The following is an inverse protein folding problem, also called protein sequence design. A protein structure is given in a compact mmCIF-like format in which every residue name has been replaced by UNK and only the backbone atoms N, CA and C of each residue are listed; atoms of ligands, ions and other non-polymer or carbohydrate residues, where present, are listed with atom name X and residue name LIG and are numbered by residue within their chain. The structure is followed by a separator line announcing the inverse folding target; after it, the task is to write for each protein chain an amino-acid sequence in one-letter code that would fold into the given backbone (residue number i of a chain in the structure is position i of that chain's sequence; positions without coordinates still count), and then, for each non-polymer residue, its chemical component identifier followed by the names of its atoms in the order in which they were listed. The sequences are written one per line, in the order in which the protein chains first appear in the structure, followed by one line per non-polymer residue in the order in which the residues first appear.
data_IF_572449537167
#
_entry.id   IF_572449537167
#
_cell.length_a   1.000
_cell.length_b   1.000
_cell.length_c   1.000
_cell.angle_alpha   90.00
_cell.angle_beta   90.00
_cell.angle_gamma   90.00
#
_symmetry.space_group_name_H-M   'P 1'
#
loop_
_entity.id
_entity.type
_entity.pdbx_description
1 polymer ?
#
# COMPACT_ATOMS: atom_id res chain seq x y z
N UNK A 1 -0.86 -8.28 -12.47
CA UNK A 1 -0.09 -6.92 -12.17
C UNK A 1 1.57 -7.49 -12.23
N UNK A 2 2.18 -6.23 -12.14
CA UNK A 2 3.68 -6.05 -12.08
C UNK A 2 4.17 -5.46 -10.86
N UNK A 3 5.14 -5.89 -10.20
CA UNK A 3 5.64 -5.92 -8.77
C UNK A 3 4.56 -5.58 -7.83
N UNK A 4 3.37 -7.03 -7.69
CA UNK A 4 2.55 -6.98 -6.85
C UNK A 4 3.00 -6.96 -5.39
N UNK A 5 1.90 -6.20 -4.83
CA UNK A 5 1.76 -6.40 -3.03
C UNK A 5 0.82 -7.33 -2.30
N UNK A 6 0.68 -7.73 -1.59
CA UNK A 6 -0.21 -7.99 -0.69
C UNK A 6 -0.18 -7.22 0.92
N UNK A 7 -1.28 -7.17 1.53
CA UNK A 7 -1.42 -7.31 2.86
C UNK A 7 -2.84 -7.43 3.80
N UNK A 8 -2.78 -6.94 4.90
CA UNK A 8 -3.75 -6.94 5.21
C UNK A 8 -4.66 -5.55 5.78
N UNK A 9 -5.60 -4.87 6.31
CA UNK A 9 -6.31 -3.90 6.98
C UNK A 9 -7.86 -4.49 7.47
N UNK A 10 -7.98 -4.96 8.96
CA UNK A 10 -9.10 -4.93 9.50
C UNK A 10 -10.00 -3.63 9.85
N UNK A 11 -9.17 -2.82 10.73
CA UNK A 11 -9.76 -1.86 10.86
C UNK A 11 -8.53 -0.86 11.66
N UNK A 12 -8.99 0.79 11.54
CA UNK A 12 -7.78 1.99 12.11
C UNK A 12 -8.45 2.63 12.38
N UNK A 13 -7.79 4.12 13.12
CA UNK A 13 -8.71 5.29 13.09
C UNK A 13 -9.87 5.99 11.99
N UNK A 14 -9.51 5.70 11.22
CA UNK A 14 -10.49 5.84 10.20
C UNK A 14 -11.22 5.25 9.34
N UNK A 15 -11.44 4.18 10.04
CA UNK A 15 -12.19 3.06 10.26
C UNK A 15 -12.67 1.98 11.52
N UNK A 16 -12.97 2.30 12.85
CA UNK A 16 -12.93 1.88 13.87
C UNK A 16 -13.47 0.11 14.03
N UNK A 17 -12.89 -0.18 14.81
CA UNK A 17 -13.68 -1.31 14.66
C UNK A 17 -15.01 -1.24 15.19
N UNK A 18 -15.69 -2.28 14.46
CA UNK A 18 -17.45 -2.06 14.93
C UNK A 18 -17.62 -2.91 15.96
N UNK A 19 -16.95 -3.83 16.66
CA UNK A 19 -16.81 -4.20 17.88
C UNK A 19 -15.93 -3.68 18.85
N UNK A 20 -16.32 -3.82 20.01
CA UNK A 20 -15.30 -3.91 21.11
C UNK A 20 -13.76 -4.57 20.94
N UNK A 21 -12.93 -3.63 20.73
CA UNK A 21 -11.40 -4.37 20.64
C UNK A 21 -11.17 -3.86 21.32
N UNK A 22 -9.99 -3.96 22.12
CA UNK A 22 -8.49 -3.59 23.36
C UNK A 22 -8.07 -2.84 22.74
N UNK A 23 -7.76 -3.31 21.47
CA UNK A 23 -6.59 -3.12 19.93
C UNK A 23 -7.26 -1.79 19.19
N UNK A 24 -6.81 -0.45 19.47
CA UNK A 24 -7.00 0.61 18.47
C UNK A 24 -7.25 0.91 17.07
N UNK A 25 -5.69 0.01 16.61
CA UNK A 25 -6.56 -0.30 14.81
C UNK A 25 -5.52 -1.79 14.73
N UNK A 26 -6.05 -2.77 13.98
CA UNK A 26 -4.96 -4.18 13.49
C UNK A 26 -5.18 -4.19 11.88
N UNK A 27 -3.95 -3.99 11.95
CA UNK A 27 -3.46 -4.02 10.09
C UNK A 27 -1.95 -4.10 10.27
N UNK A 28 -1.80 -4.37 9.08
CA UNK A 28 -0.18 -4.86 8.26
C UNK A 28 -0.02 -3.47 7.44
N UNK A 29 -0.25 -3.13 7.00
CA UNK A 29 -0.45 -1.60 6.05
C UNK A 29 -2.06 -1.11 6.60
N UNK A 30 -1.47 0.28 6.18
CA UNK A 30 -2.57 1.43 6.69
C UNK A 30 -2.57 2.47 5.41
N UNK A 31 -1.45 2.22 4.46
CA UNK A 31 -2.15 3.27 2.93
C UNK A 31 -1.24 2.54 2.14
N UNK A 32 -2.19 2.99 0.83
CA UNK A 32 -1.32 2.83 -0.29
C UNK A 32 -0.54 4.44 -0.63
N UNK A 33 0.92 4.42 -0.68
CA UNK A 33 1.62 5.30 -0.69
C UNK A 33 2.15 5.79 -2.71
N UNK A 34 2.11 6.50 -3.30
CA UNK A 34 2.55 7.01 -4.72
C UNK A 34 3.52 7.58 -4.74
N UNK A 35 4.05 7.89 -5.41
CA UNK A 35 5.21 8.51 -6.20
C UNK A 35 4.47 8.53 -7.85
N UNK A 36 4.41 9.75 -8.11
CA UNK A 36 3.76 9.75 -9.88
C UNK A 36 4.66 10.24 -10.65
N UNK A 37 4.75 9.71 -11.69
CA UNK A 37 5.71 10.23 -12.88
C UNK A 37 5.78 11.74 -13.09
N UNK A 38 4.73 12.53 -12.49
CA UNK A 38 4.66 14.16 -12.66
C UNK A 38 5.47 14.60 -11.41
N UNK A 39 6.02 13.77 -10.30
CA UNK A 39 6.50 14.31 -9.22
C UNK A 39 5.33 14.17 -8.23
N UNK A 40 4.08 13.97 -8.11
CA UNK A 40 3.29 14.41 -7.43
C UNK A 40 3.07 12.91 -6.19
N UNK A 41 2.96 13.09 -4.45
CA UNK A 41 3.19 12.01 -3.65
C UNK A 41 1.52 11.95 -3.63
N UNK A 42 1.15 10.60 -3.76
CA UNK A 42 -0.51 10.73 -3.43
C UNK A 42 -0.36 9.74 -2.20
N UNK A 43 -1.41 9.74 -1.02
CA UNK A 43 -1.73 8.80 0.32
C UNK A 43 -3.49 8.91 0.42
N UNK A 44 -3.36 7.64 -0.34
CA UNK A 44 -4.77 6.88 -0.04
C UNK A 44 -4.50 5.67 1.25
N UNK A 45 -5.17 6.19 2.15
CA UNK A 45 -5.86 5.48 3.33
C UNK A 45 -6.33 4.04 3.10
N UNK A 46 -5.98 2.87 3.61
CA UNK A 46 -6.99 2.13 2.90
C UNK A 46 -7.96 1.53 4.31
N UNK A 47 -9.11 1.09 3.33
CA UNK A 47 -10.54 0.53 4.08
C UNK A 47 -10.92 -0.77 4.25
N UNK A 48 -11.42 -1.59 5.18
CA UNK A 48 -11.69 -2.39 4.99
C UNK A 48 -13.52 -2.58 4.52
N UNK A 49 -14.00 -2.64 3.11
CA UNK A 49 -15.35 -2.30 2.50
C UNK A 49 -15.86 -3.55 2.92
N UNK A 50 -16.85 -2.91 2.62
CA UNK A 50 -18.68 -3.84 2.36
C UNK A 50 -18.79 -4.78 1.20
N UNK A 51 -18.23 -4.57 0.15
CA UNK A 51 -17.94 -4.96 -0.99
C UNK A 51 -16.26 -4.46 -1.74
N UNK A 52 -16.24 -5.51 -2.79
CA UNK A 52 -14.99 -5.26 -3.25
C UNK A 52 -14.69 -3.88 -4.14
N UNK A 53 -13.78 -3.45 -3.39
CA UNK A 53 -13.53 -2.44 -3.74
C UNK A 53 -12.28 -1.98 -4.95
N UNK A 54 -12.11 -1.54 -6.32
CA UNK A 54 -10.73 -1.27 -6.86
C UNK A 54 -10.92 0.02 -7.04
N UNK A 55 -9.97 0.59 -7.23
CA UNK A 55 -9.11 2.05 -6.87
C UNK A 55 -7.85 2.20 -8.40
N UNK A 56 -7.91 3.02 -9.28
CA UNK A 56 -7.18 2.87 -10.25
C UNK A 56 -6.46 4.24 -10.73
N UNK A 57 -5.61 4.56 -10.16
CA UNK A 57 -4.48 5.72 -10.07
C UNK A 57 -4.13 5.53 -11.57
N UNK A 58 -4.14 6.41 -12.67
CA UNK A 58 -3.48 6.54 -14.08
C UNK A 58 -2.53 6.89 -14.30
N UNK A 59 -1.24 6.70 -15.15
CA UNK A 59 -0.61 7.67 -14.81
C UNK A 59 0.97 7.16 -15.97
N UNK A 60 1.59 7.52 -16.33
CA UNK A 60 3.20 7.32 -17.14
C UNK A 60 4.11 7.62 -16.15
N UNK A 61 5.30 6.57 -16.27
CA UNK A 61 6.25 5.62 -15.72
C UNK A 61 6.44 6.52 -14.62
N UNK A 62 5.35 5.92 -13.21
CA UNK A 62 5.68 5.68 -12.05
C UNK A 62 6.76 6.06 -11.40
N UNK A 63 7.12 6.93 -10.32
CA UNK A 63 8.78 6.66 -9.72
C UNK A 63 8.85 5.57 -8.77
N UNK A 64 7.73 5.45 -7.75
CA UNK A 64 7.49 4.69 -6.65
C UNK A 64 5.86 4.49 -6.48
N UNK A 65 5.92 3.46 -5.73
CA UNK A 65 4.60 3.20 -4.67
C UNK A 65 5.13 1.97 -3.79
N UNK A 66 4.09 2.16 -2.61
CA UNK A 66 4.27 1.17 -1.61
C UNK A 66 3.02 1.13 -0.97
N UNK A 67 2.65 -0.15 -0.26
CA UNK A 67 1.71 -0.07 0.92
C UNK A 67 3.05 0.08 2.14
N UNK A 68 2.27 1.00 3.15
CA UNK A 68 2.76 1.92 4.17
C UNK A 68 2.33 1.11 5.16
N UNK A 69 3.13 1.21 6.25
CA UNK A 69 2.61 1.12 8.03
C UNK A 69 3.28 2.56 8.84
N UNK A 70 2.49 3.37 8.88
CA UNK A 70 2.45 4.98 9.05
C UNK A 70 2.06 4.63 10.52
N UNK A 71 2.79 5.47 11.62
CA UNK A 71 2.43 5.31 12.65
C UNK A 71 2.59 3.91 14.03
N UNK A 72 4.26 4.20 13.95
CA UNK A 72 4.03 2.66 14.85
C UNK A 72 4.32 2.65 16.38
N UNK A 73 3.61 3.67 16.55
CA UNK A 73 4.07 3.55 18.96
C UNK A 73 3.03 2.42 19.11
N UNK A 74 3.41 1.48 19.86
CA UNK A 74 3.26 0.07 20.04
C UNK A 74 1.81 0.36 20.43
N UNK A 75 1.18 1.53 21.48
CA UNK A 75 0.17 1.49 21.70
C UNK A 75 -1.40 2.20 20.81
N UNK A 76 -1.08 2.27 19.44
CA UNK A 76 -1.99 2.01 18.37
C UNK A 76 -2.43 0.41 17.98
N UNK A 77 -1.73 -0.35 18.53
CA UNK A 77 -1.58 -1.93 18.29
C UNK A 77 -2.18 -2.49 19.42
N UNK A 78 -1.35 -2.32 20.86
CA UNK A 78 -1.23 -3.03 22.14
C UNK A 78 -0.88 -4.15 22.37
N UNK A 79 -1.30 -5.09 20.76
CA UNK A 79 -0.90 -6.55 20.39
C UNK A 79 0.91 -6.78 21.15
N UNK A 80 0.70 -7.44 21.89
CA UNK A 80 2.31 -8.17 22.40
C UNK A 80 2.80 -9.35 21.33
N UNK A 81 1.82 -10.29 20.99
CA UNK A 81 1.70 -12.07 20.04
C UNK A 81 2.08 -11.25 18.46
N UNK A 82 1.64 -10.64 17.73
CA UNK A 82 1.42 -10.04 16.53
C UNK A 82 2.16 -8.76 16.48
N UNK A 83 2.60 -7.92 16.94
CA UNK A 83 3.40 -6.91 17.00
C UNK A 83 3.06 -6.38 15.64
N UNK A 84 2.10 -6.07 15.21
CA UNK A 84 1.79 -4.89 14.18
C UNK A 84 2.46 -3.83 13.81
N UNK A 85 2.71 -3.00 15.46
CA UNK A 85 3.91 -2.25 15.42
C UNK A 85 5.17 -2.15 14.42
N UNK A 86 5.23 -3.25 14.48
CA UNK A 86 7.23 -3.88 13.89
C UNK A 86 7.01 -4.12 12.46
N UNK A 87 5.64 -4.68 12.04
CA UNK A 87 5.28 -5.16 10.53
C UNK A 87 6.05 -3.76 9.55
N UNK A 88 6.72 -5.00 8.52
CA UNK A 88 7.15 -3.49 7.43
C UNK A 88 6.68 -2.90 6.80
N UNK A 89 6.77 -1.63 6.23
CA UNK A 89 6.60 -0.96 5.24
C UNK A 89 7.28 -1.83 3.62
N UNK A 90 6.41 -1.62 2.76
CA UNK A 90 6.96 -1.97 1.01
C UNK A 90 7.12 -0.95 0.21
N UNK A 91 7.88 -0.52 -0.09
CA UNK A 91 8.26 0.19 -1.32
C UNK A 91 8.94 -0.41 -2.79
N UNK A 92 7.84 0.14 -3.81
CA UNK A 92 8.46 -0.71 -5.07
C UNK A 92 9.48 0.36 -5.75
N UNK A 93 10.46 0.57 -6.11
CA UNK A 93 10.60 1.54 -7.21
C UNK A 93 11.10 0.68 -8.33
N UNK A 94 10.71 1.62 -9.05
CA UNK A 94 10.53 1.48 -10.81
C UNK A 94 12.27 1.41 -11.34
N UNK A 95 12.51 0.64 -11.99
CA UNK A 95 13.76 1.11 -13.18
C UNK A 95 13.57 1.33 -13.99
N UNK A 96 14.03 2.39 -15.03
CA UNK A 96 13.60 3.15 -16.20
C UNK A 96 12.12 2.94 -16.40
N UNK A 97 12.04 3.37 -17.44
CA UNK A 97 10.16 3.98 -17.66
C UNK A 97 9.30 2.60 -17.87
N UNK A 98 8.16 2.59 -17.09
CA UNK A 98 7.16 1.58 -17.01
C UNK A 98 5.89 1.76 -18.31
N UNK A 99 6.45 3.14 -18.70
CA UNK A 99 5.22 3.28 -19.64
C UNK A 99 4.01 4.03 -19.07
N UNK A 100 2.84 3.58 -20.19
CA UNK A 100 1.40 4.34 -19.83
C UNK A 100 0.81 2.84 -19.10
N UNK A 101 0.07 3.43 -18.00
CA UNK A 101 -0.78 2.28 -17.31
C UNK A 101 -1.99 2.60 -16.15
N UNK A 102 -1.72 2.06 -15.30
CA UNK A 102 -1.84 2.53 -13.43
C UNK A 102 -1.99 1.83 -12.71
N UNK A 103 -1.61 2.13 -11.14
CA UNK A 103 -1.49 1.92 -10.04
C UNK A 103 -2.77 1.30 -9.46
N UNK A 104 -3.08 0.04 -9.44
CA UNK A 104 -4.56 -0.48 -9.06
C UNK A 104 -4.12 -0.59 -7.46
N UNK A 105 -5.26 -0.62 -6.10
CA UNK A 105 -5.48 -1.02 -5.33
C UNK A 105 -6.46 -1.47 -5.35
N UNK A 106 -6.49 -2.69 -4.85
CA UNK A 106 -7.95 -3.83 -4.40
C UNK A 106 -7.82 -3.87 -2.76
N UNK A 107 -8.98 -3.35 -2.92
CA UNK A 107 -9.84 -3.87 -1.38
C UNK A 107 -11.06 -4.66 -1.06
N UNK A 108 -10.40 -6.07 -0.33
CA UNK A 108 -11.51 -7.16 -0.28
C UNK A 108 -12.17 -6.95 0.63
N UNK A 109 -13.66 -7.03 1.19
CA UNK A 109 -14.15 -7.61 2.49
C UNK A 109 -13.57 -8.18 3.37
N UNK A 110 -13.08 -8.51 4.70
CA UNK A 110 -12.68 -9.46 5.74
C UNK A 110 -13.48 -9.19 6.77
N UNK A 111 -14.13 -10.12 7.49
CA UNK A 111 -14.25 -9.84 8.82
C UNK A 111 -12.78 -10.73 9.69
N UNK A 112 -11.51 -10.66 9.00
CA UNK A 112 -10.42 -11.95 9.55
C UNK A 112 -8.92 -11.42 9.58
N UNK A 113 -8.13 -11.24 9.94
CA UNK A 113 -7.19 -10.78 9.52
C UNK A 113 -6.14 -11.63 9.15
N UNK A 114 -6.49 -13.10 9.41
CA UNK A 114 -5.86 -14.04 8.83
C UNK A 114 -5.25 -14.28 7.24
N UNK A 115 -6.71 -13.60 6.53
CA UNK A 115 -6.41 -13.67 5.31
C UNK A 115 -6.24 -12.01 4.59
N UNK A 116 -4.81 -12.07 3.93
CA UNK A 116 -4.94 -10.90 3.27
C UNK A 116 -6.35 -10.40 2.49
N UNK A 117 -6.57 -9.12 2.88
CA UNK A 117 -7.53 -8.64 2.03
C UNK A 117 -7.19 -7.51 0.99
N UNK A 118 -5.96 -7.10 1.14
CA UNK A 118 -5.45 -5.25 0.45
C UNK A 118 -4.44 -6.04 -0.88
N UNK A 119 -4.24 -5.25 -2.01
CA UNK A 119 -3.73 -6.23 -3.22
C UNK A 119 -3.40 -4.34 -3.74
N UNK A 120 -2.19 -4.48 -4.35
CA UNK A 120 -1.74 -3.29 -5.06
C UNK A 120 -0.68 -4.29 -6.00
N UNK A 121 -0.34 -2.62 -7.58
CA UNK A 121 0.31 -3.58 -8.41
C UNK A 121 0.38 -2.47 -9.43
N UNK A 122 1.43 -2.04 -10.49
CA UNK A 122 1.55 -2.06 -11.56
C UNK A 122 1.02 -2.57 -12.81
N UNK A 123 -0.01 -2.10 -13.85
CA UNK A 123 -0.44 -2.62 -14.80
C UNK A 123 -0.72 -1.31 -15.81
N UNK A 124 0.25 -2.42 -16.84
CA UNK A 124 0.13 -1.46 -18.52
C UNK A 124 -1.28 -1.18 -18.62
N UNK A 125 -1.10 0.27 -19.54
CA UNK A 125 -2.40 0.17 -20.31
C UNK A 125 -2.45 -0.98 -21.72
N UNK A 126 -1.32 -1.33 -22.54
CA UNK A 126 -1.68 -2.41 -23.27
C UNK A 126 -0.28 -3.49 -23.05
N UNK A 127 -0.66 -4.45 -23.53
CA UNK A 127 0.05 -5.56 -23.26
C UNK A 127 0.77 -5.78 -24.66
N UNK A 128 1.74 -6.56 -24.85
CA UNK A 128 2.24 -6.84 -25.99
C UNK A 128 1.28 -8.53 -26.55
N UNK A 129 1.57 -8.59 -27.64
CA UNK A 129 1.44 -9.51 -28.05
C UNK A 129 1.95 -10.68 -27.86
N UNK A 130 0.99 -11.67 -27.24
CA UNK A 130 1.52 -13.63 -26.87
C UNK A 130 2.97 -13.28 -27.58
N UNK A 131 3.26 -14.31 -26.71
CA UNK A 131 5.13 -14.00 -27.04
C UNK A 131 6.40 -13.38 -27.30
N UNK A 132 5.53 -12.11 -26.98
CA UNK A 132 6.47 -11.33 -26.84
C UNK A 132 6.86 -10.71 -25.31
N UNK A 133 8.42 -10.44 -25.45
CA UNK A 133 9.44 -9.93 -24.21
C UNK A 133 8.90 -8.78 -23.35
N UNK A 134 8.11 -9.14 -22.31
CA UNK A 134 8.32 -7.71 -21.26
C UNK A 134 9.28 -8.14 -20.35
N UNK A 135 10.11 -6.41 -19.98
CA UNK A 135 11.38 -6.48 -19.43
C UNK A 135 10.98 -5.53 -18.23
N UNK A 136 10.57 -6.04 -16.67
CA UNK A 136 10.41 -5.04 -15.65
C UNK A 136 11.61 -5.45 -14.84
N UNK A 137 11.97 -3.75 -14.27
CA UNK A 137 13.46 -3.65 -13.12
C UNK A 137 12.99 -2.78 -12.17
N UNK A 138 12.99 -3.73 -11.14
CA UNK A 138 12.40 -2.67 -9.66
C UNK A 138 13.76 -3.26 -8.56
N UNK A 139 13.38 -2.32 -7.23
CA UNK A 139 13.76 -2.71 -5.76
C UNK A 139 12.38 -3.06 -5.14
N UNK A 140 12.32 -3.39 -3.95
CA UNK A 140 11.76 -3.93 -3.01
C UNK A 140 12.23 -3.03 -2.00
N UNK A 141 11.66 -2.34 -1.40
CA UNK A 141 12.41 -1.90 0.41
C UNK A 141 11.54 -2.28 1.49
N UNK A 142 11.81 -3.05 2.27
CA UNK A 142 11.17 -3.44 3.37
C UNK A 142 11.60 -2.47 4.08
N UNK A 143 10.90 -1.26 5.02
CA UNK A 143 12.11 -0.62 5.97
C UNK A 143 10.55 -0.96 7.17
N UNK A 144 11.11 -0.29 7.76
CA UNK A 144 10.37 0.45 9.19
C UNK A 144 10.29 2.40 9.43
N UNK A 145 10.93 2.71 8.81
CA UNK A 145 11.98 3.88 8.63
C UNK A 145 10.50 4.81 7.36
N UNK A 146 9.31 4.54 7.87
CA UNK A 146 8.73 5.57 6.57
C UNK A 146 8.93 7.37 6.26
N UNK A 147 9.50 7.73 7.07
CA UNK A 147 10.00 9.26 6.72
C UNK A 147 11.25 8.97 5.25
N UNK A 148 12.38 7.99 5.88
CA UNK A 148 13.01 7.61 4.54
C UNK A 148 12.23 7.08 3.04
N UNK A 149 10.82 6.64 3.21
CA UNK A 149 10.24 6.21 2.12
C UNK A 149 9.20 7.78 1.33
N UNK A 150 9.80 8.92 1.90
CA UNK A 150 8.74 9.82 1.59
C UNK A 150 9.88 11.14 1.42
N UNK A 151 9.75 12.04 0.08
CA UNK A 151 10.49 13.36 0.04
C UNK A 151 10.59 14.13 1.11
N UNK A 152 11.84 14.58 1.53
CA UNK A 152 11.87 15.09 3.21
C UNK A 152 11.13 16.72 2.95
N UNK A 153 10.77 17.20 1.59
CA UNK A 153 10.94 18.30 1.63
C UNK A 153 9.35 18.56 1.29
N UNK A 154 8.28 17.50 0.93
CA UNK A 154 6.81 16.78 1.47
C UNK A 154 6.46 16.47 2.40
N UNK A 155 5.38 17.08 3.23
CA UNK A 155 4.60 16.41 4.53
C UNK A 155 3.85 15.66 3.91
N UNK A 156 3.78 14.66 5.24
CA UNK A 156 2.64 13.42 4.67
C UNK A 156 1.80 13.20 6.03
N UNK A 157 0.72 12.52 5.87
CA UNK A 157 -0.43 12.20 6.47
C UNK A 157 -0.01 11.45 7.72
N UNK A 158 0.56 11.38 8.69
CA UNK A 158 0.60 10.27 9.79
C UNK A 158 -0.23 9.73 10.23
N UNK A 159 -1.81 10.26 10.07
CA UNK A 159 -2.89 9.23 10.40
C UNK A 159 -4.04 9.97 10.14
N UNK A 160 -5.51 9.62 10.04
CA UNK A 160 -6.09 9.82 9.37
C UNK A 160 -7.79 9.60 10.69
#
# INVERSE_FOLDING_TARGET
GVAPLTSMFLFGSNQPSPTLNYRPALHDSNGLSILAGNGEWIWRPLNNPKHLAVSSYAMENPQGFGLLQRGRQFSRFEDLDDRYDLRPSAWITPKGDWGKGKIELVEIPTNDETNDNIVTYWTPDQLPEPGKEMNFKYTITFSRDEDKLHAPDNAYVMQT
#
